data_IF_135955104740
#
_entry.id   IF_135955104740
#
_cell.length_a   1.000
_cell.length_b   1.000
_cell.length_c   1.000
_cell.angle_alpha   90.00
_cell.angle_beta   90.00
_cell.angle_gamma   90.00
#
_symmetry.space_group_name_H-M   'P 1'
#
loop_
_entity.id
_entity.type
_entity.pdbx_description
1 polymer ?
#
# COMPACT_ATOMS: atom_id res chain seq x y z
N UNK A 1 -16.33 21.74 -13.71
CA UNK A 1 -14.68 21.49 -13.28
C UNK A 1 -13.88 20.56 -12.77
N UNK A 2 -13.03 19.49 -13.12
CA UNK A 2 -12.58 18.53 -12.36
C UNK A 2 -12.25 18.81 -10.83
N UNK A 3 -12.20 17.98 -9.76
CA UNK A 3 -11.17 18.20 -8.84
C UNK A 3 -10.37 17.76 -9.12
N UNK A 4 -9.04 18.36 -9.27
CA UNK A 4 -7.79 17.60 -9.26
C UNK A 4 -7.76 16.90 -8.12
N UNK A 5 -7.54 15.35 -8.12
CA UNK A 5 -6.88 14.12 -6.76
C UNK A 5 -5.34 14.64 -7.32
N UNK A 6 -5.00 15.25 -5.92
CA UNK A 6 -3.49 15.71 -5.52
C UNK A 6 -2.78 13.78 -4.88
N UNK A 7 -1.79 13.68 -5.91
CA UNK A 7 -1.81 12.56 -5.39
C UNK A 7 -0.91 11.98 -4.41
N UNK A 8 -1.35 11.08 -3.15
CA UNK A 8 -0.68 10.26 -2.06
C UNK A 8 0.81 9.54 -3.07
N UNK A 9 1.36 10.27 -3.24
CA UNK A 9 2.62 9.68 -4.25
C UNK A 9 4.03 9.71 -3.46
N UNK A 10 4.14 10.73 -2.88
CA UNK A 10 5.63 11.54 -2.75
C UNK A 10 6.29 10.48 -1.35
N UNK A 11 5.34 9.72 -0.79
CA UNK A 11 5.86 9.11 0.37
C UNK A 11 5.88 7.96 0.38
N UNK A 12 6.27 6.55 -0.47
CA UNK A 12 6.05 5.52 -0.40
C UNK A 12 7.88 5.02 -0.12
N UNK A 13 8.40 4.41 1.15
CA UNK A 13 9.76 3.78 1.18
C UNK A 13 9.83 2.67 0.41
N UNK A 14 10.75 3.08 -0.67
CA UNK A 14 11.33 2.65 -1.75
C UNK A 14 13.05 2.02 -1.67
N UNK A 15 12.86 0.36 -1.40
CA UNK A 15 14.41 0.14 -1.56
C UNK A 15 14.65 -0.13 -2.20
N UNK A 16 16.07 -0.11 -3.00
CA UNK A 16 16.35 -0.89 -4.49
C UNK A 16 16.66 -1.97 -4.48
N UNK A 17 15.78 -2.80 -4.83
CA UNK A 17 15.72 -4.72 -4.57
C UNK A 17 16.37 -5.34 -5.75
N UNK A 18 17.22 -6.49 -6.23
CA UNK A 18 17.55 -7.38 -7.03
C UNK A 18 16.42 -8.02 -7.62
N UNK A 19 16.46 -7.82 -9.32
CA UNK A 19 15.39 -8.78 -9.37
C UNK A 19 15.66 -10.20 -9.27
N UNK A 20 16.52 -10.67 -9.38
CA UNK A 20 17.04 -12.59 -8.89
C UNK A 20 16.33 -12.71 -7.52
N UNK A 21 16.23 -11.99 -6.52
CA UNK A 21 15.87 -11.94 -5.40
C UNK A 21 14.18 -12.01 -4.88
N UNK A 22 13.82 -11.48 -5.85
CA UNK A 22 12.39 -11.17 -5.75
C UNK A 22 11.33 -12.81 -6.86
N UNK A 23 10.72 -13.33 -5.94
CA UNK A 23 10.08 -14.20 -6.36
C UNK A 23 8.44 -13.45 -6.35
N UNK A 24 7.83 -13.91 -7.85
CA UNK A 24 6.55 -13.95 -8.68
C UNK A 24 5.37 -14.89 -8.63
N UNK A 25 4.50 -14.54 -8.99
CA UNK A 25 3.79 -14.88 -10.09
C UNK A 25 3.92 -15.03 -11.36
N UNK A 26 4.46 -16.05 -12.08
CA UNK A 26 4.69 -15.56 -14.38
C UNK A 26 3.24 -14.96 -14.33
N UNK A 27 3.56 -14.14 -15.22
CA UNK A 27 2.53 -13.11 -16.09
C UNK A 27 1.74 -14.39 -16.60
N UNK A 28 0.34 -13.69 -16.69
CA UNK A 28 -0.67 -14.92 -17.74
C UNK A 28 -0.70 -14.65 -18.99
N UNK A 29 -1.17 -15.55 -19.84
CA UNK A 29 -1.15 -16.28 -21.38
C UNK A 29 -1.96 -14.62 -21.74
N UNK A 30 -0.90 -14.27 -22.84
CA UNK A 30 -1.56 -12.99 -23.80
C UNK A 30 -0.86 -11.56 -23.36
N UNK A 31 0.05 -11.66 -22.39
CA UNK A 31 0.44 -10.10 -21.63
C UNK A 31 1.82 -9.95 -22.43
N UNK A 32 1.86 -8.45 -22.50
CA UNK A 32 3.02 -8.01 -23.16
C UNK A 32 3.56 -7.24 -22.19
N UNK A 33 4.84 -6.51 -22.11
CA UNK A 33 5.28 -5.81 -21.73
C UNK A 33 4.85 -4.03 -22.20
N UNK A 34 4.29 -4.03 -23.50
CA UNK A 34 4.37 -2.92 -24.53
C UNK A 34 2.66 -2.44 -24.17
N UNK A 35 1.90 -3.70 -23.56
CA UNK A 35 0.03 -3.27 -23.31
C UNK A 35 0.02 -1.96 -22.26
N UNK A 36 -1.28 -0.82 -22.81
CA UNK A 36 -0.85 0.01 -22.21
C UNK A 36 -0.77 0.77 -21.02
N UNK A 37 -0.07 0.74 -20.27
CA UNK A 37 0.23 1.00 -18.63
C UNK A 37 -0.62 2.34 -18.30
N UNK A 38 -1.42 2.50 -16.87
CA UNK A 38 -1.34 3.41 -15.96
C UNK A 38 0.05 4.26 -15.84
N UNK A 39 0.62 5.02 -16.48
CA UNK A 39 1.68 5.89 -16.05
C UNK A 39 1.52 7.30 -14.88
N UNK A 40 2.34 7.30 -14.42
CA UNK A 40 3.50 6.86 -13.71
C UNK A 40 3.21 5.33 -13.44
N UNK A 41 4.28 4.62 -13.59
CA UNK A 41 4.14 2.66 -13.22
C UNK A 41 4.42 2.65 -11.80
N UNK A 42 3.39 2.31 -11.32
CA UNK A 42 3.28 1.99 -9.54
C UNK A 42 4.75 1.03 -8.70
N UNK A 43 5.18 1.37 -8.17
CA UNK A 43 6.65 0.79 -7.74
C UNK A 43 5.57 -0.83 -7.16
N UNK A 44 6.67 -1.95 -6.93
CA UNK A 44 6.18 -3.15 -6.37
C UNK A 44 5.95 -3.09 -4.94
N UNK A 45 5.28 -3.98 -4.54
CA UNK A 45 5.24 -4.27 -3.22
C UNK A 45 5.89 -5.52 -2.64
N UNK A 46 6.38 -5.90 -1.80
CA UNK A 46 7.61 -7.06 -1.44
C UNK A 46 7.17 -7.07 0.06
N UNK A 47 7.63 -8.34 -0.03
CA UNK A 47 7.06 -8.92 1.65
C UNK A 47 9.15 -10.09 1.73
N UNK A 48 10.00 -9.24 2.79
CA UNK A 48 10.88 -10.57 2.64
C UNK A 48 10.45 -11.28 3.91
N UNK A 49 11.04 -12.67 3.20
CA UNK A 49 11.24 -13.89 3.18
C UNK A 49 12.31 -15.03 3.33
N UNK A 50 12.46 -14.88 4.38
CA UNK A 50 14.47 -15.81 4.55
C UNK A 50 15.32 -15.80 3.59
N UNK A 51 15.54 -13.98 3.55
CA UNK A 51 16.86 -14.06 2.51
C UNK A 51 16.32 -13.12 1.09
N UNK A 52 14.73 -13.59 1.15
CA UNK A 52 14.63 -13.62 -0.33
C UNK A 52 13.28 -12.31 -0.63
N UNK A 53 12.22 -11.77 -1.47
CA UNK A 53 11.56 -11.40 -1.16
C UNK A 53 10.33 -11.80 -2.53
N UNK A 54 9.14 -11.65 -1.67
CA UNK A 54 7.83 -12.07 -2.16
C UNK A 54 7.22 -10.87 -2.73
N UNK A 55 6.87 -11.26 -3.81
CA UNK A 55 6.06 -9.88 -4.42
C UNK A 55 4.22 -10.33 -4.76
N UNK A 56 3.65 -8.76 -4.01
CA UNK A 56 2.35 -8.95 -3.16
C UNK A 56 1.69 -8.22 -4.24
N UNK A 57 2.10 -6.93 -4.73
CA UNK A 57 1.25 -5.49 -5.49
C UNK A 57 1.90 -5.15 -6.15
N UNK A 58 1.40 -5.05 -7.72
CA UNK A 58 1.98 -4.04 -8.14
C UNK A 58 2.54 -5.01 -9.52
N UNK A 59 2.09 -6.40 -9.85
CA UNK A 59 2.54 -7.69 -10.45
C UNK A 59 3.02 -6.85 -12.18
N UNK A 60 2.48 -6.30 -12.49
CA UNK A 60 2.31 -6.20 -13.98
C UNK A 60 4.27 -5.23 -14.35
N UNK A 61 3.94 -3.98 -12.84
CA UNK A 61 5.39 -3.26 -13.10
C UNK A 61 6.78 -3.70 -12.60
N UNK A 62 6.64 -4.84 -11.96
CA UNK A 62 7.54 -6.27 -11.89
C UNK A 62 8.01 -6.87 -13.19
N UNK A 63 6.65 -7.71 -13.86
CA UNK A 63 6.83 -8.18 -14.95
C UNK A 63 7.73 -7.02 -16.07
N UNK A 64 7.40 -6.39 -16.28
CA UNK A 64 7.97 -5.11 -17.12
C UNK A 64 9.02 -4.69 -17.17
N UNK A 65 9.78 -4.62 -15.68
CA UNK A 65 11.31 -4.35 -15.30
C UNK A 65 12.10 -5.55 -15.74
N UNK A 66 11.07 -6.51 -15.50
CA UNK A 66 12.32 -8.11 -15.70
C UNK A 66 12.04 -7.76 -17.43
N UNK A 67 11.23 -7.83 -18.37
CA UNK A 67 11.03 -8.16 -19.39
C UNK A 67 12.38 -7.41 -20.61
N UNK A 68 12.57 -5.77 -19.43
CA UNK A 68 13.41 -4.68 -20.21
C UNK A 68 14.43 -5.08 -19.38
N UNK A 69 15.16 -6.43 -18.93
CA UNK A 69 16.31 -6.34 -18.85
C UNK A 69 17.30 -5.68 -17.44
N UNK A 70 16.18 -5.09 -16.72
CA UNK A 70 16.68 -4.47 -15.37
C UNK A 70 17.30 -5.68 -14.50
N UNK A 71 18.19 -5.22 -13.87
CA UNK A 71 19.13 -5.71 -12.65
C UNK A 71 18.56 -5.39 -11.40
N UNK A 72 17.99 -4.61 -11.37
CA UNK A 72 17.28 -3.65 -9.37
C UNK A 72 16.18 -3.13 -10.15
N UNK A 73 14.83 -2.92 -9.22
CA UNK A 73 13.70 -2.59 -9.43
C UNK A 73 13.52 -1.59 -7.59
N UNK A 74 13.03 -0.42 -8.01
CA UNK A 74 12.41 0.75 -6.52
C UNK A 74 11.27 -0.31 -6.06
N UNK A 75 11.23 -0.64 -5.02
CA UNK A 75 10.16 -1.40 -4.31
C UNK A 75 9.73 -1.15 -3.14
N UNK A 76 8.24 -1.63 -2.57
CA UNK A 76 8.19 -1.05 -1.01
C UNK A 76 8.35 -2.53 -0.13
N UNK A 77 9.09 -2.77 0.52
CA UNK A 77 9.21 -3.78 1.16
C UNK A 77 8.72 -4.00 2.67
N UNK A 78 7.30 -4.58 2.17
CA UNK A 78 6.56 -4.42 4.02
C UNK A 78 7.21 -5.21 4.73
N UNK A 79 7.84 -4.71 6.40
CA UNK A 79 8.45 -5.40 7.43
C UNK A 79 7.86 -5.18 8.20
N UNK A 80 6.51 -3.97 8.75
CA UNK A 80 6.47 -4.03 9.70
C UNK A 80 4.73 -3.54 9.89
N UNK A 81 3.90 -3.71 10.61
CA UNK A 81 2.53 -3.38 10.47
C UNK A 81 2.01 -1.62 10.12
N UNK A 82 3.19 -0.80 10.13
CA UNK A 82 2.94 1.00 9.89
C UNK A 82 2.62 0.77 8.02
N UNK A 83 3.53 -0.48 7.75
CA UNK A 83 3.53 -0.28 5.80
C UNK A 83 2.21 -0.72 5.22
N UNK A 84 0.91 -1.74 6.70
CA UNK A 84 -0.30 -2.31 6.18
C UNK A 84 -1.00 -0.81 5.72
N UNK A 85 -1.06 0.47 6.08
CA UNK A 85 -2.20 0.86 5.26
C UNK A 85 -1.88 1.71 3.91
N UNK A 86 -0.29 2.04 3.63
CA UNK A 86 0.32 2.61 2.78
C UNK A 86 0.04 1.10 1.55
N UNK A 87 0.50 0.41 1.84
CA UNK A 87 0.56 -1.04 0.93
C UNK A 87 -0.99 -1.25 0.55
N UNK A 88 -1.74 -1.03 1.28
CA UNK A 88 -3.59 -1.66 0.89
C UNK A 88 -4.24 -0.55 0.53
N UNK A 89 -3.30 0.57 0.34
CA UNK A 89 -4.01 1.41 -0.32
C UNK A 89 -3.81 1.40 -2.16
N UNK A 90 -2.23 0.82 -2.40
CA UNK A 90 -1.74 0.40 -3.72
C UNK A 90 -2.61 -0.88 -4.38
N UNK A 91 -3.33 -1.38 -3.55
CA UNK A 91 -4.16 -2.93 -4.27
C UNK A 91 -5.03 -2.00 -5.65
N UNK A 92 -4.95 -2.46 -6.45
CA UNK A 92 -5.76 -2.77 -7.44
C UNK A 92 -6.71 -3.66 -7.98
N UNK A 93 -6.67 -4.92 -7.63
CA UNK A 93 -7.40 -6.07 -7.63
C UNK A 93 -7.20 -7.30 -6.53
N UNK A 94 -8.49 -7.50 -6.25
CA UNK A 94 -8.51 -8.43 -5.04
C UNK A 94 -7.85 -10.03 -4.89
N UNK A 95 -7.40 -10.28 -5.61
CA UNK A 95 -6.35 -11.28 -5.79
C UNK A 95 -4.64 -10.42 -5.05
N UNK A 96 -4.08 -9.17 -5.54
CA UNK A 96 -3.26 -8.26 -4.74
C UNK A 96 -3.51 -8.01 -3.47
N UNK A 97 -5.07 -7.97 -2.80
CA UNK A 97 -5.63 -7.82 -1.46
C UNK A 97 -5.44 -8.98 -1.10
N UNK A 98 -5.39 -10.28 -1.80
CA UNK A 98 -5.88 -11.55 -0.87
C UNK A 98 -3.70 -12.19 -0.73
N UNK A 99 -3.18 -11.61 -1.75
CA UNK A 99 -1.60 -11.60 -1.48
C UNK A 99 -0.87 -10.95 -0.26
N UNK A 100 -1.12 -9.63 -0.60
CA UNK A 100 -1.20 -9.01 0.94
C UNK A 100 -1.31 -9.55 2.15
N UNK A 101 -2.62 -9.76 2.24
CA UNK A 101 -3.05 -10.45 3.26
C UNK A 101 -2.27 -11.87 3.97
N UNK A 102 -2.54 -12.76 3.00
CA UNK A 102 -1.53 -14.07 2.94
C UNK A 102 0.13 -13.56 3.82
N UNK A 103 0.98 -12.46 2.68
CA UNK A 103 2.09 -12.60 3.47
C UNK A 103 2.27 -11.85 4.98
N UNK A 104 1.43 -10.62 5.02
CA UNK A 104 0.92 -10.47 6.11
C UNK A 104 0.97 -11.32 7.89
N UNK A 105 0.50 -12.69 7.16
CA UNK A 105 -0.17 -13.57 8.25
C UNK A 105 1.06 -14.68 8.26
N UNK A 106 1.32 -14.74 7.25
CA UNK A 106 2.24 -16.05 7.03
C UNK A 106 3.80 -15.79 7.56
N UNK A 107 4.65 -14.28 7.27
CA UNK A 107 5.47 -13.78 7.93
C UNK A 107 5.43 -13.17 9.35
N UNK A 108 3.97 -13.39 9.75
CA UNK A 108 3.84 -12.69 11.12
C UNK A 108 4.27 -11.76 11.46
N UNK A 109 4.49 -10.42 10.47
CA UNK A 109 3.73 -9.13 11.17
C UNK A 109 2.73 -8.72 11.03
N UNK A 110 1.66 -9.51 10.88
CA UNK A 110 0.16 -9.62 11.45
C UNK A 110 0.14 -10.87 12.09
N UNK A 111 -0.41 -10.85 13.91
CA UNK A 111 -0.27 -12.29 14.32
C UNK A 111 -1.26 -13.17 14.07
N UNK A 112 -2.37 -12.39 13.38
CA UNK A 112 -3.98 -13.33 13.19
C UNK A 112 -4.65 -12.17 12.02
N UNK A 113 -5.41 -13.13 11.71
CA UNK A 113 -7.01 -12.22 10.46
C UNK A 113 -7.41 -11.24 11.43
N UNK A 114 -7.85 -11.70 13.25
CA UNK A 114 -8.63 -10.72 13.55
C UNK A 114 -7.75 -8.99 13.81
N UNK A 115 -6.90 -9.42 14.46
CA UNK A 115 -5.39 -7.98 14.31
C UNK A 115 -5.29 -6.88 13.01
N UNK A 116 -5.63 -7.80 11.96
CA UNK A 116 -5.56 -7.56 10.31
C UNK A 116 -7.00 -7.04 10.15
N UNK A 117 -8.20 -7.56 10.35
CA UNK A 117 -9.32 -6.98 10.56
C UNK A 117 -9.08 -5.74 11.17
N UNK A 118 -9.21 -5.47 12.15
CA UNK A 118 -8.68 -4.25 13.13
C UNK A 118 -8.10 -2.84 12.55
N UNK A 119 -6.64 -3.80 11.61
CA UNK A 119 -5.92 -2.62 11.25
C UNK A 119 -6.06 -2.04 9.94
N UNK A 120 -6.96 -2.94 9.11
CA UNK A 120 -7.96 -2.17 8.39
C UNK A 120 -9.22 -1.84 8.47
N UNK A 121 -9.67 -1.74 9.29
CA UNK A 121 -11.51 -1.22 10.03
C UNK A 121 -12.35 -2.25 8.76
N UNK A 122 -12.12 -3.54 9.30
CA UNK A 122 -12.82 -4.27 7.95
C UNK A 122 -13.51 -5.77 9.13
N UNK A 123 -14.02 -6.62 8.66
CA UNK A 123 -14.71 -7.52 9.34
C UNK A 123 -13.76 -8.42 9.19
N UNK A 124 -13.63 -9.99 10.42
CA UNK A 124 -12.78 -11.28 10.31
C UNK A 124 -12.95 -11.80 8.92
N UNK A 125 -14.35 -11.69 8.71
CA UNK A 125 -15.32 -12.71 7.90
C UNK A 125 -14.64 -11.91 6.39
N UNK A 126 -14.58 -10.78 5.74
CA UNK A 126 -13.83 -10.02 4.77
C UNK A 126 -12.28 -10.29 4.40
N UNK A 127 -11.56 -10.39 5.63
CA UNK A 127 -10.51 -10.94 5.84
C UNK A 127 -10.07 -12.06 5.21
N UNK A 128 -11.12 -13.09 5.59
CA UNK A 128 -11.02 -14.97 5.16
C UNK A 128 -11.66 -14.75 3.77
N UNK A 129 -13.05 -14.01 3.56
CA UNK A 129 -13.67 -14.58 1.56
C UNK A 129 -12.35 -13.96 1.06
N UNK A 130 -11.39 -12.72 1.52
CA UNK A 130 -10.35 -12.20 0.13
C UNK A 130 -9.30 -12.94 0.34
N UNK A 131 -9.07 -13.89 1.54
CA UNK A 131 -7.68 -15.18 1.33
C UNK A 131 -8.31 -16.55 0.62
N UNK A 132 -9.74 -16.46 0.78
CA UNK A 132 -9.98 -17.45 0.14
C UNK A 132 -9.87 -17.25 -1.44
N UNK A 133 -9.76 -15.99 -2.26
CA UNK A 133 -9.03 -15.70 -3.17
C UNK A 133 -7.87 -17.28 -3.63
N UNK A 134 -7.02 -17.12 -2.74
CA UNK A 134 -6.26 -18.09 -2.75
C UNK A 134 -6.10 -19.08 -3.10
N UNK A 135 -7.15 -19.54 -3.04
CA UNK A 135 -7.70 -21.17 -3.39
C UNK A 135 -7.58 -21.59 -5.10
N UNK A 136 -8.15 -20.67 -5.98
CA UNK A 136 -8.31 -20.73 -7.15
C UNK A 136 -7.40 -21.51 -7.90
N UNK A 137 -7.24 -21.95 -9.25
CA UNK A 137 -6.45 -22.54 -10.11
C UNK A 137 -5.68 -21.31 -10.10
N UNK A 138 -4.54 -22.10 -10.09
CA UNK A 138 -2.92 -20.77 -10.58
C UNK A 138 -3.35 -20.02 -12.34
N UNK A 139 -4.20 -20.34 -13.15
CA UNK A 139 -4.03 -19.55 -13.87
C UNK A 139 -5.08 -18.27 -14.33
N UNK A 140 -6.14 -19.06 -13.34
CA UNK A 140 -7.45 -17.65 -13.16
C UNK A 140 -6.66 -16.86 -11.90
N UNK A 141 -5.51 -17.08 -10.87
CA UNK A 141 -5.20 -16.28 -10.06
C UNK A 141 -4.10 -15.59 -10.70
N UNK A 142 -3.28 -16.00 -12.64
CA UNK A 142 -2.37 -15.15 -13.24
C UNK A 142 -3.68 -14.24 -13.90
N UNK A 143 -4.61 -14.56 -14.40
CA UNK A 143 -5.49 -13.76 -15.25
C UNK A 143 -6.49 -12.60 -14.18
N UNK A 144 -6.38 -13.06 -13.03
CA UNK A 144 -6.87 -11.83 -11.89
C UNK A 144 -5.48 -11.12 -11.95
N UNK A 145 -4.48 -11.01 -11.92
CA UNK A 145 -3.27 -9.98 -11.89
C UNK A 145 -3.76 -9.03 -12.47
N UNK A 146 -3.68 -9.31 -13.94
CA UNK A 146 -3.89 -8.14 -15.63
C UNK A 146 -5.67 -7.40 -14.99
N UNK A 147 -6.78 -8.35 -14.36
CA UNK A 147 -7.92 -8.19 -14.70
C UNK A 147 -8.40 -7.07 -13.74
N UNK A 148 -8.66 -5.96 -13.87
CA UNK A 148 -9.08 -4.71 -13.27
C UNK A 148 -10.73 -4.76 -12.87
N UNK A 149 -11.09 -4.41 -11.91
CA UNK A 149 -13.01 -4.45 -11.12
C UNK A 149 -13.60 -5.82 -10.95
N UNK A 150 -12.54 -6.73 -11.02
CA UNK A 150 -13.44 -8.20 -9.90
C UNK A 150 -12.96 -8.15 -8.79
N UNK A 151 -14.18 -7.62 -8.13
CA UNK A 151 -13.94 -7.65 -6.75
C UNK A 151 -14.02 -9.40 -6.37
N UNK A 152 -13.97 -9.21 -5.10
CA UNK A 152 -13.95 -11.22 -4.38
C UNK A 152 -15.28 -11.60 -4.45
N UNK A 153 -16.53 -10.33 -4.16
CA UNK A 153 -17.94 -11.18 -4.32
C UNK A 153 -18.10 -11.87 -5.80
N UNK A 154 -17.19 -11.37 -6.88
CA UNK A 154 -17.49 -12.55 -7.99
C UNK A 154 -16.98 -13.39 -8.18
N UNK A 155 -16.04 -13.85 -6.83
CA UNK A 155 -15.38 -15.29 -7.06
C UNK A 155 -16.07 -16.15 -6.08
N UNK A 156 -16.71 -15.61 -4.91
CA UNK A 156 -17.11 -16.69 -3.94
C UNK A 156 -17.84 -17.79 -4.24
N UNK A 157 -18.68 -17.34 -5.80
CA UNK A 157 -19.41 -18.66 -6.30
C UNK A 157 -18.39 -19.89 -6.86
N UNK A 158 -17.60 -19.20 -7.61
CA UNK A 158 -16.08 -19.88 -8.18
C UNK A 158 -15.28 -21.10 -7.29
N UNK A 159 -14.97 -19.85 -6.02
CA UNK A 159 -14.30 -20.53 -4.82
C UNK A 159 -15.21 -22.01 -4.40
N UNK A 160 -16.70 -22.04 -5.15
CA UNK A 160 -17.16 -23.08 -4.09
C UNK A 160 -17.80 -23.89 -5.52
N UNK A 161 -16.79 -24.26 -6.64
CA UNK A 161 -17.00 -25.15 -7.52
C UNK A 161 -15.84 -26.63 -6.94
N UNK A 162 -16.14 -27.56 -6.96
CA UNK A 162 -15.27 -28.38 -6.97
C UNK A 162 -14.41 -29.17 -8.41
N UNK A 163 -14.45 -28.17 -9.25
CA UNK A 163 -14.05 -28.61 -10.37
C UNK A 163 -13.38 -27.51 -11.20
N UNK A 164 -12.03 -27.81 -11.49
CA UNK A 164 -11.14 -26.65 -12.03
C UNK A 164 -11.30 -26.19 -13.15
N UNK A 165 -11.93 -26.79 -14.19
CA UNK A 165 -11.56 -26.92 -15.76
C UNK A 165 -13.30 -25.67 -15.63
N UNK A 166 -14.29 -26.52 -14.95
CA UNK A 166 -15.58 -25.22 -14.73
C UNK A 166 -15.51 -23.88 -13.98
N UNK A 167 -14.51 -23.91 -13.05
CA UNK A 167 -13.99 -22.97 -12.72
C UNK A 167 -13.32 -21.81 -13.74
N UNK A 168 -12.48 -22.29 -14.61
CA UNK A 168 -11.66 -21.66 -15.41
C UNK A 168 -12.90 -20.75 -16.71
N UNK A 169 -13.48 -21.79 -17.48
CA UNK A 169 -14.39 -21.59 -18.00
C UNK A 169 -15.70 -20.63 -17.49
N UNK A 170 -16.00 -20.77 -16.29
CA UNK A 170 -17.14 -19.68 -16.06
C UNK A 170 -16.29 -18.40 -15.38
N UNK A 171 -14.93 -18.28 -15.27
CA UNK A 171 -14.70 -17.37 -14.87
C UNK A 171 -14.49 -16.33 -16.09
N UNK A 172 -13.95 -16.97 -17.48
CA UNK A 172 -14.08 -16.60 -18.77
C UNK A 172 -15.17 -15.97 -19.20
N UNK A 173 -16.22 -16.50 -18.78
CA UNK A 173 -17.48 -16.10 -18.66
C UNK A 173 -18.26 -15.04 -17.91
N UNK A 174 -17.55 -14.93 -16.81
CA UNK A 174 -17.22 -13.74 -15.82
C UNK A 174 -16.63 -12.37 -16.39
N UNK A 175 -15.55 -12.90 -17.01
CA UNK A 175 -14.45 -11.49 -17.62
C UNK A 175 -15.72 -11.18 -19.08
N UNK A 176 -16.15 -12.49 -19.88
CA UNK A 176 -17.07 -11.85 -21.65
C UNK A 176 -18.13 -11.20 -20.99
N UNK A 177 -18.77 -11.62 -20.29
CA UNK A 177 -20.72 -11.46 -20.26
C UNK A 177 -20.35 -9.94 -18.84
N UNK A 178 -19.30 -9.69 -17.87
CA UNK A 178 -19.23 -8.78 -17.09
C UNK A 178 -20.19 -9.02 -15.83
N UNK A 179 -20.23 -10.21 -15.25
CA UNK A 179 -21.26 -10.69 -14.55
C UNK A 179 -20.87 -9.73 -13.19
N UNK A 180 -22.43 -9.20 -13.37
CA UNK A 180 -22.08 -9.36 -11.14
C UNK A 180 -22.48 -10.10 -10.56
N UNK A 181 -21.34 -10.29 -9.13
CA UNK A 181 -21.62 -11.50 -8.21
C UNK A 181 -23.00 -11.72 -7.75
N UNK A 182 -24.10 -11.04 -8.00
CA UNK A 182 -25.44 -11.58 -8.10
C UNK A 182 -25.75 -12.97 -9.16
N UNK A 183 -25.27 -12.26 -10.31
CA UNK A 183 -25.68 -13.22 -11.57
C UNK A 183 -24.76 -14.17 -11.56
N UNK A 184 -23.18 -13.85 -11.35
CA UNK A 184 -22.18 -15.03 -11.31
C UNK A 184 -22.73 -16.42 -10.28
N UNK A 185 -23.40 -15.65 -9.02
CA UNK A 185 -24.42 -16.63 -7.79
C UNK A 185 -25.36 -17.45 -8.66
N UNK A 186 -25.87 -16.92 -8.81
CA UNK A 186 -27.22 -17.55 -10.16
C UNK A 186 -26.78 -18.26 -11.26
N UNK A 187 -25.76 -18.09 -11.66
CA UNK A 187 -25.28 -18.58 -12.93
C UNK A 187 -24.28 -20.17 -11.99
N UNK A 188 -23.83 -20.19 -11.29
CA UNK A 188 -22.93 -21.07 -10.37
C UNK A 188 -24.17 -21.79 -9.73
N UNK A 189 -25.21 -21.44 -9.53
CA UNK A 189 -26.26 -22.42 -8.79
C UNK A 189 -27.38 -23.30 -9.93
N UNK A 190 -27.38 -22.35 -11.09
CA UNK A 190 -27.90 -22.78 -12.17
C UNK A 190 -27.73 -24.35 -12.71
N UNK A 191 -26.55 -24.60 -12.48
CA UNK A 191 -26.07 -25.88 -13.21
C UNK A 191 -25.27 -25.82 -14.37
N UNK A 192 -25.69 -24.92 -15.21
CA UNK A 192 -25.67 -24.90 -16.55
C UNK A 192 -23.76 -24.77 -16.93
N UNK A 193 -23.29 -25.47 -17.60
CA UNK A 193 -21.54 -25.37 -17.76
C UNK A 193 -21.62 -24.43 -18.92
N UNK A 194 -20.57 -23.67 -18.69
CA UNK A 194 -20.33 -22.75 -19.36
C UNK A 194 -19.61 -23.01 -21.23
N UNK A 195 -20.76 -22.59 -22.16
CA UNK A 195 -20.26 -23.04 -23.56
C UNK A 195 -19.04 -22.49 -23.42
N UNK A 196 -17.99 -23.17 -23.80
CA UNK A 196 -16.61 -22.73 -24.51
C UNK A 196 -17.20 -22.14 -25.86
N UNK A 197 -16.95 -20.95 -26.10
CA UNK A 197 -16.90 -20.49 -27.34
C UNK A 197 -15.87 -20.69 -28.11
N UNK A 198 -15.82 -21.88 -28.60
CA UNK A 198 -14.28 -22.66 -29.01
C UNK A 198 -13.94 -21.80 -30.46
N UNK A 199 -12.79 -21.07 -30.59
CA UNK A 199 -12.32 -20.14 -31.32
C UNK A 199 -12.97 -18.92 -31.92
N UNK A 200 -12.51 -17.62 -32.03
CA UNK A 200 -13.10 -16.80 -33.04
C UNK A 200 -13.30 -17.20 -34.12
N UNK A 201 -14.19 -16.59 -35.22
CA UNK A 201 -15.27 -16.93 -36.47
C UNK A 201 -13.71 -17.18 -37.63
N UNK A 202 -12.91 -15.77 -36.97
CA UNK A 202 -11.47 -16.14 -37.72
C UNK A 202 -10.95 -17.53 -38.22
N UNK A 203 -10.62 -17.82 -37.06
CA UNK A 203 -10.05 -19.75 -37.58
C UNK A 203 -10.57 -20.15 -38.32
N UNK A 204 -12.07 -20.29 -38.28
CA UNK A 204 -13.10 -21.06 -38.78
C UNK A 204 -13.22 -20.37 -40.53
N UNK A 205 -13.04 -18.83 -41.17
CA UNK A 205 -12.99 -18.65 -41.88
C UNK A 205 -11.68 -19.05 -42.97
N UNK A 206 -10.47 -18.98 -41.89
CA UNK A 206 -9.63 -18.88 -42.50
C UNK A 206 -9.16 -20.72 -42.47
N UNK A 207 -9.89 -21.65 -42.42
CA UNK A 207 -9.85 -23.31 -42.22
C UNK A 207 -10.65 -23.49 -43.06
N UNK A 208 -12.02 -22.94 -43.76
CA UNK A 208 -12.55 -23.17 -45.19
C UNK A 208 -11.68 -23.68 -46.39
N UNK A 209 -11.75 -24.83 -46.52
CA UNK A 209 -10.54 -24.91 -48.49
C UNK A 209 -11.45 -24.27 -49.38
N UNK A 210 -10.49 -23.40 -49.63
CA UNK A 210 -10.87 -22.72 -51.04
C UNK A 210 -11.00 -23.72 -52.50
N UNK A 211 -12.08 -24.00 -52.70
CA UNK A 211 -12.27 -24.94 -54.24
C UNK A 211 -11.58 -24.38 -54.98
N UNK A 212 -10.38 -24.20 -55.45
CA UNK A 212 -9.91 -23.60 -56.64
C UNK A 212 -9.72 -24.52 -57.90
N UNK A 213 -11.10 -23.59 -58.51
CA UNK A 213 -11.17 -24.54 -60.13
C UNK A 213 -10.57 -24.30 -60.93
N UNK A 214 -9.92 -25.14 -62.06
CA UNK A 214 -8.67 -24.27 -62.91
C UNK A 214 -8.73 -23.19 -63.80
N UNK A 215 -8.27 -22.92 -64.01
CA UNK A 215 -8.23 -21.84 -65.16
C UNK A 215 -8.17 -22.56 -66.34
N UNK A 216 -9.29 -21.54 -67.42
CA UNK A 216 -8.74 -21.55 -68.83
C UNK A 216 -8.06 -20.82 -69.84
N UNK A 217 -7.37 -21.07 -70.73
CA UNK A 217 -6.04 -19.64 -71.25
C UNK A 217 -6.35 -18.29 -72.34
N UNK A 218 -5.88 -17.18 -71.69
CA UNK A 218 -5.21 -16.67 -73.20
C UNK A 218 -6.05 -15.90 -74.16
N UNK A 219 -6.22 -14.75 -74.46
CA UNK A 219 -6.75 -14.62 -76.00
C UNK A 219 -7.17 -12.77 -75.78
N UNK A 220 -5.79 -11.82 -76.33
CA UNK A 220 -5.82 -11.11 -77.05
C UNK A 220 -6.81 -9.26 -76.65
N UNK A 221 -6.14 -8.36 -77.34
CA UNK A 221 -6.79 -7.66 -77.29
C UNK A 221 -6.80 -6.74 -78.18
N UNK A 222 -7.19 -5.04 -78.59
CA UNK A 222 -6.99 -4.48 -77.49
C UNK A 222 -8.58 -2.86 -78.15
N UNK A 223 -8.46 -1.99 -77.81
CA UNK A 223 -8.89 -0.67 -77.96
C UNK A 223 -9.00 0.38 -77.37
N UNK A 224 -9.22 1.73 -77.86
CA UNK A 224 -8.96 2.84 -77.05
C UNK A 224 -9.52 4.19 -76.72
N UNK A 225 -9.22 5.65 -75.75
CA UNK A 225 -10.26 6.07 -74.84
C UNK A 225 -10.82 7.28 -75.28
N UNK A 226 -11.39 7.73 -74.15
CA UNK A 226 -12.03 9.01 -74.33
C UNK A 226 -11.94 9.45 -72.54
N UNK A 227 -11.95 10.49 -71.97
CA UNK A 227 -11.26 11.60 -71.80
C UNK A 227 -12.23 12.90 -71.00
N UNK A 228 -11.73 14.11 -70.32
CA UNK A 228 -12.85 14.57 -69.70
C UNK A 228 -12.63 14.42 -68.20
N UNK A 229 -11.80 14.92 -67.22
CA UNK A 229 -11.67 16.96 -67.01
C UNK A 229 -12.99 17.79 -66.49
N UNK A 230 -13.46 18.31 -65.57
CA UNK A 230 -12.33 20.02 -64.98
C UNK A 230 -12.65 19.92 -63.70
N UNK A 231 -11.94 20.59 -63.06
CA UNK A 231 -12.10 21.60 -61.82
C UNK A 231 -11.49 22.91 -61.80
N UNK A 232 -10.84 24.13 -60.65
CA UNK A 232 -12.46 24.68 -59.67
C UNK A 232 -13.09 25.92 -60.26
N UNK A 233 -13.56 26.88 -59.18
CA UNK A 233 -12.39 27.27 -58.49
C UNK A 233 -13.33 27.79 -57.08
N UNK A 234 -13.32 27.98 -55.45
CA UNK A 234 -11.82 29.43 -55.10
C UNK A 234 -12.11 30.79 -55.30
N UNK A 235 -12.26 31.45 -54.32
CA UNK A 235 -11.50 31.38 -52.96
C UNK A 235 -12.02 31.40 -51.58
N UNK A 236 -12.42 32.14 -50.11
CA UNK A 236 -11.71 33.14 -49.54
C UNK A 236 -11.90 33.75 -48.19
N UNK A 237 -11.60 34.59 -47.50
CA UNK A 237 -11.20 34.71 -46.07
C UNK A 237 -12.46 35.15 -45.09
N UNK A 238 -12.34 35.81 -44.23
CA UNK A 238 -11.53 36.55 -43.24
C UNK A 238 -11.76 36.56 -42.27
N UNK A 239 -10.49 36.55 -40.63
CA UNK A 239 -10.36 37.20 -39.71
C UNK A 239 -10.76 37.09 -38.59
N UNK A 240 -10.44 37.21 -37.23
CA UNK A 240 -10.56 37.79 -35.98
C UNK A 240 -10.70 38.60 -35.23
N UNK A 241 -10.73 39.35 -33.79
CA UNK A 241 -10.07 38.56 -32.94
C UNK A 241 -10.97 38.97 -31.33
N UNK A 242 -10.01 39.16 -30.09
CA UNK A 242 -10.98 39.06 -29.09
C UNK A 242 -10.99 40.26 -27.87
N UNK A 243 -11.55 40.25 -27.12
CA UNK A 243 -10.98 40.79 -25.94
C UNK A 243 -12.13 40.44 -24.16
N UNK A 244 -11.69 41.14 -23.43
CA UNK A 244 -12.00 40.98 -21.70
C UNK A 244 -12.09 42.26 -21.25
N UNK A 245 -12.53 42.68 -20.27
CA UNK A 245 -12.74 42.05 -18.68
C UNK A 245 -14.18 42.04 -17.90
N UNK A 246 -14.10 42.32 -16.70
CA UNK A 246 -14.89 42.73 -15.26
C UNK A 246 -16.01 42.82 -15.17
N UNK A 247 -16.72 43.23 -14.20
CA UNK A 247 -16.22 42.20 -12.29
C UNK A 247 -17.18 42.32 -11.26
N UNK A 248 -17.12 42.27 -9.96
CA UNK A 248 -17.69 41.64 -9.02
C UNK A 248 -18.56 42.99 -8.54
N UNK A 249 -19.84 42.85 -7.56
CA UNK A 249 -19.30 42.10 -6.54
C UNK A 249 -20.80 41.44 -5.16
N UNK A 250 -20.47 40.77 -4.20
CA UNK A 250 -21.48 40.82 -2.83
C UNK A 250 -22.42 40.22 -2.65
N UNK A 251 -22.12 39.65 -1.15
CA UNK A 251 -23.15 39.26 -0.10
C UNK A 251 -24.19 37.93 0.10
N UNK A 252 -24.20 37.51 1.18
CA UNK A 252 -25.14 36.79 1.70
C UNK A 252 -25.07 35.99 3.00
N UNK A 253 -25.78 35.82 3.87
CA UNK A 253 -25.96 35.01 5.10
C UNK A 253 -26.25 33.90 5.55
N UNK A 254 -25.73 32.91 6.44
CA UNK A 254 -26.13 32.54 7.71
C UNK A 254 -26.85 30.77 6.59
N UNK A 255 -26.54 29.99 7.14
CA UNK A 255 -27.00 29.52 9.06
C UNK A 255 -26.34 28.17 9.20
N UNK A 256 -26.14 27.79 11.04
CA UNK A 256 -25.70 26.58 11.72
C UNK A 256 -26.37 26.02 11.88
N UNK A 257 -25.63 24.04 11.93
CA UNK A 257 -26.89 23.14 12.29
C UNK A 257 -25.36 22.46 13.51
N UNK A 258 -25.57 22.46 14.38
CA UNK A 258 -24.75 21.45 15.63
C UNK A 258 -25.38 20.29 15.08
N UNK A 259 -24.61 18.95 15.22
CA UNK A 259 -24.94 17.33 16.38
C UNK A 259 -23.45 17.13 16.78
N UNK A 260 -23.76 17.01 18.08
CA UNK A 260 -22.37 16.28 18.85
C UNK A 260 -23.03 15.47 19.08
N UNK A 261 -21.61 14.35 19.55
CA UNK A 261 -21.43 12.88 20.24
C UNK A 261 -21.40 12.02 18.60
N UNK A 262 -21.30 10.59 19.48
CA UNK A 262 -20.99 10.11 20.24
C UNK A 262 -19.84 9.57 20.48
N UNK A 263 -18.54 9.01 21.68
CA UNK A 263 -17.17 8.79 21.68
C UNK A 263 -17.71 6.88 21.82
N UNK A 264 -16.70 6.26 20.90
CA UNK A 264 -16.50 4.44 20.97
C UNK A 264 -16.08 4.38 22.12
N UNK A 265 -16.77 3.59 23.36
CA UNK A 265 -16.22 2.73 24.26
C UNK A 265 -15.41 1.22 23.95
N UNK A 266 -13.58 1.51 23.82
CA UNK A 266 -13.15 0.32 24.32
C UNK A 266 -13.49 -0.51 24.59
N UNK A 267 -13.79 -1.73 24.83
CA UNK A 267 -13.50 -2.73 25.17
C UNK A 267 -12.25 -3.64 25.38
N UNK A 268 -10.88 -3.31 26.11
CA UNK A 268 -10.05 -3.79 26.45
C UNK A 268 -9.98 -5.89 26.61
N UNK A 269 -8.98 -6.53 25.76
CA UNK A 269 -9.29 -7.56 26.27
C UNK A 269 -8.34 -7.93 27.54
N UNK A 270 -8.29 -9.11 28.09
CA UNK A 270 -7.16 -9.32 29.44
C UNK A 270 -5.43 -9.87 29.06
N UNK A 271 -5.29 -9.05 29.85
CA UNK A 271 -4.01 -9.66 30.58
C UNK A 271 -3.76 -11.08 30.80
N UNK A 272 -2.51 -11.86 29.76
CA UNK A 272 -1.69 -13.07 31.11
C UNK A 272 -1.95 -14.41 30.89
N UNK A 273 -1.44 -14.88 30.38
CA UNK A 273 -0.38 -16.57 31.06
C UNK A 273 0.50 -16.46 29.89
N UNK A 274 2.20 -16.58 30.51
CA UNK A 274 2.90 -17.40 29.96
C UNK A 274 2.93 -18.81 30.27
N UNK A 275 3.88 -19.81 30.19
CA UNK A 275 4.83 -20.03 28.65
C UNK A 275 4.34 -21.29 27.83
N UNK A 276 5.80 -21.65 27.08
CA UNK A 276 6.77 -21.24 27.22
C UNK A 276 7.31 -22.03 26.06
N UNK A 277 8.33 -21.82 25.61
CA UNK A 277 9.77 -21.73 24.54
C UNK A 277 10.41 -20.89 24.52
N UNK A 278 11.85 -21.35 24.44
CA UNK A 278 13.18 -19.98 24.23
C UNK A 278 12.77 -19.22 23.02
N UNK A 279 12.70 -17.63 22.97
CA UNK A 279 13.73 -16.66 22.06
C UNK A 279 14.59 -16.23 22.31
N UNK A 280 15.91 -16.31 22.29
CA UNK A 280 17.09 -15.69 22.79
C UNK A 280 16.85 -13.95 22.82
N UNK A 281 17.19 -13.56 23.40
CA UNK A 281 17.05 -12.00 23.98
C UNK A 281 18.33 -11.28 23.03
N UNK A 282 17.95 -11.50 21.70
CA UNK A 282 19.29 -10.74 21.09
C UNK A 282 19.45 -9.29 21.29
N UNK A 283 20.22 -8.68 22.05
CA UNK A 283 20.38 -7.43 22.34
C UNK A 283 20.25 -6.24 20.88
N UNK A 284 19.49 -5.10 20.82
CA UNK A 284 19.68 -4.47 19.52
C UNK A 284 20.92 -3.85 19.54
N UNK A 285 21.00 -3.63 17.85
CA UNK A 285 22.21 -3.71 17.50
C UNK A 285 23.12 -2.32 18.03
N UNK A 286 24.37 -2.12 18.39
CA UNK A 286 25.11 -1.17 18.35
C UNK A 286 24.87 -0.16 17.20
N UNK A 287 24.23 -0.38 15.95
CA UNK A 287 24.26 0.29 15.25
C UNK A 287 22.70 1.71 15.48
N UNK A 288 21.75 0.43 15.47
CA UNK A 288 20.21 1.55 16.10
C UNK A 288 20.84 2.36 17.26
N UNK A 289 21.66 1.65 18.85
CA UNK A 289 21.49 2.52 19.61
C UNK A 289 22.64 4.35 19.10
N UNK A 290 23.64 3.71 18.57
CA UNK A 290 24.27 4.82 17.94
C UNK A 290 23.67 5.82 17.08
N UNK A 291 22.74 5.24 16.07
CA UNK A 291 21.57 6.12 15.63
C UNK A 291 20.85 7.05 16.69
N UNK A 292 20.51 5.99 17.65
CA UNK A 292 19.54 7.06 18.49
C UNK A 292 20.22 7.93 19.44
N UNK A 293 21.18 7.60 19.73
CA UNK A 293 22.26 8.65 20.72
C UNK A 293 22.70 9.98 19.70
N UNK A 294 22.36 9.47 18.35
CA UNK A 294 23.26 10.65 17.94
C UNK A 294 22.10 11.30 17.09
N UNK A 295 20.85 10.84 16.99
CA UNK A 295 19.50 11.67 17.24
C UNK A 295 19.16 12.47 18.32
N UNK A 296 19.71 11.80 20.02
CA UNK A 296 19.46 12.31 20.96
C UNK A 296 20.70 13.64 21.20
N UNK A 297 21.61 13.41 20.68
CA UNK A 297 23.11 14.70 20.51
C UNK A 297 22.27 15.90 19.72
N UNK A 298 21.78 15.45 18.48
CA UNK A 298 21.17 16.41 17.55
C UNK A 298 20.02 17.56 18.03
N UNK A 299 19.17 16.64 18.40
CA UNK A 299 18.42 17.76 19.67
C UNK A 299 18.06 18.44 20.90
N UNK A 300 19.90 17.75 21.71
CA UNK A 300 20.42 18.70 22.66
C UNK A 300 20.91 19.90 22.28
N UNK A 301 21.68 19.96 20.87
CA UNK A 301 22.62 20.64 20.29
C UNK A 301 21.78 21.41 19.77
N UNK A 302 20.36 21.74 18.86
CA UNK A 302 19.60 22.30 18.77
C UNK A 302 18.81 23.31 19.29
N UNK A 303 18.24 22.86 20.68
CA UNK A 303 17.62 23.22 21.33
C UNK A 303 16.35 23.20 21.47
N UNK A 304 15.88 24.69 21.22
CA UNK A 304 14.26 24.93 20.54
C UNK A 304 14.03 24.97 19.37
N UNK A 305 13.72 23.90 18.64
CA UNK A 305 13.11 23.02 17.37
C UNK A 305 11.64 24.14 16.97
N UNK A 306 11.23 24.86 18.17
CA UNK A 306 10.06 25.70 17.88
C UNK A 306 10.13 26.79 16.86
N UNK A 307 11.28 27.56 17.13
CA UNK A 307 11.48 28.56 16.03
C UNK A 307 11.94 28.60 14.85
N UNK A 308 12.34 29.47 14.09
CA UNK A 308 13.45 29.22 12.87
C UNK A 308 14.78 29.38 12.50
N UNK A 309 15.49 28.95 11.62
CA UNK A 309 17.00 28.63 12.03
C UNK A 309 17.46 27.84 12.77
N UNK A 310 16.63 26.22 12.83
CA UNK A 310 17.19 25.15 13.34
C UNK A 310 17.91 24.11 12.00
N UNK A 311 17.38 24.91 11.21
CA UNK A 311 17.86 23.91 9.75
C UNK A 311 18.92 24.79 9.46
N UNK A 312 19.34 26.06 9.61
CA UNK A 312 20.72 26.30 9.20
C UNK A 312 21.62 25.34 10.46
N UNK A 313 21.03 25.50 11.64
CA UNK A 313 22.10 25.08 12.82
C UNK A 313 22.37 23.17 12.42
N UNK A 314 21.30 22.98 11.96
CA UNK A 314 21.54 21.43 11.83
C UNK A 314 22.18 20.80 10.90
N UNK A 315 22.21 22.08 9.37
CA UNK A 315 22.98 21.75 8.43
C UNK A 315 24.52 22.41 8.93
N UNK A 316 24.61 23.07 9.66
CA UNK A 316 25.73 23.97 10.21
C UNK A 316 26.78 22.61 10.88
N UNK A 317 25.91 21.90 11.76
CA UNK A 317 26.74 20.66 12.72
C UNK A 317 26.35 19.11 11.59
N UNK A 318 26.41 19.09 10.44
CA UNK A 318 26.26 18.32 9.62
C UNK A 318 25.35 17.28 9.87
N UNK A 319 23.95 17.94 10.14
CA UNK A 319 22.95 16.55 9.95
C UNK A 319 22.51 16.14 8.58
N UNK A 320 22.86 14.61 8.47
CA UNK A 320 22.38 14.24 6.99
C UNK A 320 20.82 15.11 6.51
N UNK A 321 20.20 13.94 5.01
CA UNK A 321 19.03 14.77 4.44
C UNK A 321 18.08 14.35 5.31
N UNK A 322 18.24 12.67 5.60
CA UNK A 322 17.36 11.95 6.74
C UNK A 322 17.22 13.03 8.13
N UNK A 323 18.07 12.88 9.08
CA UNK A 323 18.47 13.58 10.08
C UNK A 323 17.75 14.98 10.02
N UNK A 324 17.66 15.95 8.96
CA UNK A 324 16.77 17.37 8.88
C UNK A 324 15.21 17.00 8.91
N UNK A 325 14.70 15.82 7.92
CA UNK A 325 13.24 15.46 7.93
C UNK A 325 13.07 14.88 9.50
N UNK A 326 14.11 14.34 9.64
CA UNK A 326 13.40 13.77 11.28
C UNK A 326 13.04 15.26 12.23
N UNK A 327 14.03 16.66 12.07
CA UNK A 327 14.12 17.29 12.62
C UNK A 327 13.03 18.29 12.94
N UNK A 328 12.39 18.47 11.09
CA UNK A 328 11.74 19.42 10.96
C UNK A 328 10.12 18.34 11.58
N UNK A 329 10.31 16.82 11.86
CA UNK A 329 8.76 16.48 12.31
C UNK A 329 9.27 16.58 13.91
N UNK A 330 10.22 16.80 14.41
CA UNK A 330 10.14 16.84 15.86
C UNK A 330 10.02 18.86 15.87
N UNK A 331 9.96 19.24 15.03
CA UNK A 331 9.66 21.16 15.14
C UNK A 331 8.02 21.09 14.93
N UNK A 332 7.62 20.68 13.82
CA UNK A 332 6.46 20.41 13.74
C UNK A 332 5.61 20.05 15.29
N UNK A 333 6.13 18.69 15.64
CA UNK A 333 5.69 17.96 16.91
C UNK A 333 5.52 19.38 18.16
N UNK A 334 6.37 20.16 18.59
CA UNK A 334 6.65 20.96 18.92
C UNK A 334 5.83 22.34 18.86
N UNK A 335 5.76 22.08 17.63
CA UNK A 335 4.60 23.57 17.36
C UNK A 335 3.06 23.08 17.35
N UNK A 336 2.90 22.18 17.75
CA UNK A 336 1.61 22.00 18.24
C UNK A 336 0.57 21.24 16.69
N UNK A 337 1.14 20.72 15.42
CA UNK A 337 0.83 20.59 14.62
C UNK A 337 1.25 18.98 13.85
N UNK A 338 0.10 18.05 15.30
CA UNK A 338 0.64 16.56 15.64
C UNK A 338 0.56 15.52 14.37
N UNK A 339 -0.52 16.19 13.26
CA UNK A 339 -1.09 15.17 12.56
C UNK A 339 0.49 15.22 11.30
N UNK A 340 0.67 16.73 10.94
CA UNK A 340 2.02 16.78 10.40
C UNK A 340 3.54 16.10 10.85
N UNK A 341 3.52 16.38 11.71
CA UNK A 341 4.17 15.78 13.10
C UNK A 341 4.47 14.19 12.32
N UNK A 342 3.62 13.53 12.85
CA UNK A 342 3.25 12.60 12.13
C UNK A 342 3.56 11.73 10.65
N UNK A 343 2.65 12.41 9.81
CA UNK A 343 2.93 12.75 8.50
C UNK A 343 4.74 13.01 8.12
N UNK A 344 5.35 13.54 8.45
CA UNK A 344 6.88 14.11 8.17
C UNK A 344 7.65 13.10 8.83
N UNK A 345 7.58 12.47 10.17
CA UNK A 345 7.87 11.51 10.95
C UNK A 345 7.62 9.99 10.24
N UNK A 346 7.17 9.80 9.72
CA UNK A 346 6.41 8.78 9.19
C UNK A 346 7.49 8.92 7.75
N UNK A 347 8.19 9.92 7.00
CA UNK A 347 8.91 10.09 5.96
C UNK A 347 9.94 10.24 6.68
N UNK A 348 10.73 10.18 8.16
CA UNK A 348 12.14 10.01 8.44
C UNK A 348 12.33 8.31 8.77
N UNK A 349 11.08 7.43 9.26
CA UNK A 349 11.10 6.23 9.69
C UNK A 349 11.28 5.58 8.38
N UNK A 350 10.73 5.99 6.59
CA UNK A 350 11.40 5.83 5.64
C UNK A 350 12.51 6.20 5.23
N UNK A 351 13.37 6.92 5.49
CA UNK A 351 14.87 7.31 5.51
C UNK A 351 15.83 6.14 6.36
N UNK A 352 15.19 6.27 7.69
CA UNK A 352 16.26 6.20 8.81
C UNK A 352 15.38 4.53 9.38
N UNK A 353 15.72 3.78 9.07
CA UNK A 353 14.61 2.73 9.03
C UNK A 353 14.13 1.99 10.49
N UNK A 354 15.51 1.84 11.21
CA UNK A 354 15.82 1.56 12.45
C UNK A 354 16.06 2.29 13.63
N UNK A 355 15.32 3.60 13.69
CA UNK A 355 16.01 4.93 14.09
C UNK A 355 15.11 5.03 14.88
N UNK A 356 15.47 4.53 16.56
CA UNK A 356 14.20 4.26 17.59
C UNK A 356 13.83 6.18 18.09
N UNK A 357 14.32 7.13 17.67
CA UNK A 357 14.29 7.94 18.04
C UNK A 357 13.00 8.49 17.70
N UNK A 358 13.16 8.06 15.69
CA UNK A 358 11.77 8.24 15.30
C UNK A 358 10.01 7.95 15.36
N UNK A 359 10.42 6.14 15.73
CA UNK A 359 9.49 5.69 16.88
C UNK A 359 9.05 5.94 17.72
N UNK A 360 9.99 6.61 18.91
CA UNK A 360 9.94 7.28 20.08
C UNK A 360 8.46 8.78 19.88
N UNK A 361 8.97 9.79 18.78
CA UNK A 361 8.42 10.71 18.32
C UNK A 361 7.52 10.83 17.57
N UNK A 362 6.93 9.35 16.82
CA UNK A 362 5.92 9.04 16.57
C UNK A 362 4.67 8.93 17.24
N UNK A 363 5.24 8.04 18.15
CA UNK A 363 4.73 8.01 19.73
C UNK A 363 4.01 8.71 20.37
N UNK A 364 4.83 9.69 20.77
CA UNK A 364 4.24 10.75 21.40
C UNK A 364 3.68 11.76 19.91
N UNK A 365 3.48 12.15 19.04
CA UNK A 365 2.63 12.66 18.15
C UNK A 365 1.50 12.10 18.29
N UNK A 366 1.05 10.42 18.17
CA UNK A 366 0.28 10.08 18.34
C UNK A 366 -1.02 9.80 19.35
N UNK A 367 -0.04 9.84 20.74
CA UNK A 367 -0.21 10.34 22.21
C UNK A 367 -0.85 12.29 22.42
N UNK A 368 -0.21 12.57 21.37
CA UNK A 368 -0.97 14.00 21.81
C UNK A 368 -2.04 14.26 20.57
N UNK A 369 -2.16 13.52 19.65
CA UNK A 369 -3.79 13.15 18.87
C UNK A 369 -4.64 12.04 19.72
N UNK A 370 -4.61 12.03 21.00
CA UNK A 370 -5.00 11.23 21.76
C UNK A 370 -5.27 9.50 20.84
N UNK A 371 -4.27 9.50 19.49
CA UNK A 371 -4.66 7.85 19.10
C UNK A 371 -3.85 6.97 20.21
N UNK A 372 -4.45 6.89 20.94
CA UNK A 372 -3.77 5.61 21.79
C UNK A 372 -3.17 4.18 21.60
N UNK A 373 -3.52 3.57 20.91
CA UNK A 373 -3.60 2.46 20.20
C UNK A 373 -2.31 2.77 19.45
N UNK A 374 -2.16 3.52 18.54
CA UNK A 374 -0.57 4.07 17.66
C UNK A 374 0.47 4.27 17.95
N UNK A 375 -0.05 5.13 19.25
CA UNK A 375 0.96 5.75 20.62
C UNK A 375 1.59 4.73 21.11
N UNK A 376 0.48 3.86 21.99
CA UNK A 376 1.57 2.55 21.94
C UNK A 376 2.02 1.52 21.54
N UNK A 377 1.85 1.32 20.12
CA UNK A 377 2.42 0.57 18.77
C UNK A 377 3.90 1.06 18.36
N UNK A 378 4.07 2.40 18.40
CA UNK A 378 5.34 2.91 18.30
C UNK A 378 6.54 3.32 19.24
N UNK A 379 5.69 3.47 20.53
CA UNK A 379 6.76 3.29 21.36
C UNK A 379 6.89 1.68 21.85
N UNK A 380 6.31 0.86 21.87
CA UNK A 380 6.66 -0.52 21.70
C UNK A 380 7.84 -0.92 21.15
N UNK A 381 7.89 0.05 19.84
CA UNK A 381 8.96 -0.53 19.07
C UNK A 381 9.92 0.06 19.50
N UNK A 382 10.42 1.63 19.73
CA UNK A 382 11.32 2.12 20.17
C UNK A 382 11.96 1.69 21.33
N UNK A 383 10.80 0.95 22.22
CA UNK A 383 11.49 -0.06 23.50
C UNK A 383 11.92 -1.14 23.07
N UNK A 384 11.94 -1.54 21.69
CA UNK A 384 11.78 -2.82 21.05
C UNK A 384 13.91 -2.57 20.93
N UNK A 385 14.42 -1.20 20.40
CA UNK A 385 15.53 -0.65 19.26
C UNK A 385 16.50 -0.28 21.11
N UNK A 386 15.64 0.69 21.84
CA UNK A 386 16.11 1.38 22.79
C UNK A 386 15.81 0.68 24.33
N UNK A 387 15.70 -0.60 25.13
CA UNK A 387 14.60 -1.11 25.99
C UNK A 387 14.94 -0.40 27.34
N UNK A 388 16.47 0.42 27.41
CA UNK A 388 16.60 0.98 28.65
C UNK A 388 16.94 2.29 28.94
N UNK A 389 16.20 3.30 27.73
CA UNK A 389 16.31 5.07 27.72
C UNK A 389 14.96 4.79 28.71
N UNK A 390 14.80 6.03 29.79
CA UNK A 390 14.26 6.17 30.54
C UNK A 390 13.16 7.12 29.94
N UNK A 391 13.20 7.58 28.96
CA UNK A 391 12.09 8.64 28.02
C UNK A 391 10.91 7.92 27.58
N UNK A 392 11.79 6.46 26.44
CA UNK A 392 10.72 5.98 26.01
C UNK A 392 10.05 5.40 27.21
N UNK A 393 10.57 4.49 28.08
CA UNK A 393 9.52 4.16 29.37
C UNK A 393 8.91 4.98 30.38
N UNK A 394 9.19 6.54 30.32
CA UNK A 394 7.93 7.24 30.70
C UNK A 394 7.04 7.37 29.88
N UNK A 395 7.16 7.21 28.69
CA UNK A 395 6.31 7.90 27.68
C UNK A 395 5.29 6.86 27.24
N UNK A 396 5.62 5.62 27.13
CA UNK A 396 4.96 4.27 27.09
C UNK A 396 3.99 4.19 28.25
N UNK A 397 4.87 4.36 29.73
CA UNK A 397 3.61 4.34 31.10
C UNK A 397 2.59 5.44 30.47
N UNK A 398 2.98 7.01 30.59
CA UNK A 398 2.04 7.89 30.33
C UNK A 398 0.95 7.18 28.95
N UNK A 399 1.14 6.63 28.10
CA UNK A 399 0.14 5.68 27.01
C UNK A 399 -0.56 5.28 27.97
N UNK A 400 0.14 3.92 28.58
CA UNK A 400 -0.34 2.76 29.30
C UNK A 400 -1.23 3.66 30.20
N UNK A 401 -1.30 4.73 31.14
CA UNK A 401 -1.88 5.44 31.83
C UNK A 401 -3.55 5.78 31.52
N UNK A 402 -3.17 6.69 30.25
CA UNK A 402 -4.32 7.27 29.75
C UNK A 402 -4.89 6.35 28.65
N UNK A 403 -4.55 4.99 28.90
CA UNK A 403 -5.28 3.67 28.25
C UNK A 403 -5.91 2.81 29.48
N UNK A 404 -5.40 3.42 30.89
CA UNK A 404 -6.18 2.90 32.34
C UNK A 404 -5.68 1.42 32.40
N UNK A 405 -4.63 1.27 31.94
CA UNK A 405 -3.69 -0.08 31.88
C UNK A 405 -2.57 0.32 33.35
N UNK A 406 -2.90 0.75 34.27
CA UNK A 406 -2.27 0.89 35.33
C UNK A 406 -1.12 -0.10 36.13
N UNK A 407 -1.69 -1.20 35.93
CA UNK A 407 -0.51 -2.37 36.34
C UNK A 407 0.68 -1.96 35.27
N UNK A 408 0.60 -1.79 34.00
CA UNK A 408 1.85 -2.06 32.99
C UNK A 408 2.50 -0.62 33.27
N UNK A 409 1.48 0.31 32.94
CA UNK A 409 2.28 1.36 33.14
C UNK A 409 3.45 1.99 34.48
N UNK A 410 2.89 0.79 35.66
CA UNK A 410 3.37 0.71 36.97
C UNK A 410 5.28 0.23 36.76
N UNK A 411 4.55 -0.47 35.88
CA UNK A 411 5.96 -1.05 35.21
C UNK A 411 7.11 -0.64 35.17
N UNK A 412 6.51 -0.07 33.84
CA UNK A 412 7.01 0.77 33.25
C UNK A 412 7.92 2.49 33.76
N UNK A 413 7.53 3.01 34.60
CA UNK A 413 7.69 4.07 34.90
C UNK A 413 8.72 3.48 36.37
N UNK A 414 8.73 2.36 36.92
CA UNK A 414 9.16 1.79 37.67
C UNK A 414 10.81 1.14 37.42
N UNK A 415 10.82 0.76 35.78
CA UNK A 415 12.40 1.04 34.74
C UNK A 415 12.54 1.75 34.99
N UNK A 416 11.74 2.80 34.47
CA UNK A 416 12.46 4.35 33.86
C UNK A 416 12.80 4.90 34.68
N UNK A 417 12.27 4.92 36.54
CA UNK A 417 12.71 5.30 37.31
C UNK A 417 13.82 4.73 38.18
N UNK A 418 14.16 3.33 37.93
CA UNK A 418 15.35 2.85 38.58
C UNK A 418 16.56 3.51 37.52
N UNK A 419 16.40 3.62 35.97
CA UNK A 419 17.27 3.84 35.28
C UNK A 419 18.05 5.26 35.02
N UNK A 420 16.45 6.13 35.71
CA UNK A 420 17.24 7.28 35.94
C UNK A 420 17.49 7.56 37.08
N UNK A 421 17.53 6.90 37.85
CA UNK A 421 18.35 6.42 39.90
C UNK A 421 18.63 5.03 40.74
N UNK A 422 19.61 5.55 39.48
CA UNK A 422 20.56 4.10 39.80
C UNK A 422 21.10 3.30 41.19
N UNK A 423 21.26 4.82 42.05
CA UNK A 423 21.83 4.67 43.53
C UNK A 423 20.72 4.57 44.58
N UNK A 424 19.09 4.31 43.85
CA UNK A 424 18.20 3.87 45.28
C UNK A 424 18.08 2.85 44.79
N UNK A 425 18.74 1.61 45.89
CA UNK A 425 18.38 0.62 45.90
C UNK A 425 16.48 0.14 46.20
N UNK A 426 16.07 -0.84 45.68
CA UNK A 426 14.69 -0.86 45.99
C UNK A 426 14.70 -0.68 47.72
N UNK A 427 13.48 -0.03 48.26
CA UNK A 427 12.73 -0.13 49.27
C UNK A 427 12.26 -1.29 49.10
N UNK A 428 12.88 -2.18 50.46
CA UNK A 428 11.80 -3.52 51.18
C UNK A 428 11.08 -2.76 51.81
N UNK A 429 9.85 -2.64 51.37
CA UNK A 429 8.64 -2.84 52.23
C UNK A 429 8.68 -4.35 53.01
N UNK A 430 8.35 -4.28 54.25
CA UNK A 430 8.74 -5.39 54.89
C UNK A 430 6.84 -6.10 55.50
#
# INVERSE_FOLDING_TARGET
MQKAVEPLSEHIPLEEVKIEEIDSLDPPEGWSPESPGVEPVPPPILIEEEGRFSLLINHDSFWRARAAGMLSIRAMVVRNPIHIPIAHKSVKNSLEEALLFDGLLRMSIVPNRSRLAELLNFSRARITQVLNVLKLPLQIRRELLITENISEFHLRPLIKMDDEKRQLASFRKLIADGLTGRQMALFAASGEEPVEEAQTDLERIMSEPVLVTPEPPSGEAPRKPVSAMETPPEDEEVAAPASAPEADPAAGEHAAKKTQGQQEKIRQPRSAQRADSGKEDTPPSTVERALFMRAKGLLDILGTLRDKGWEEKAARNGATREELVFLEGVSLLRRGLYERAAETLINASHLSRDNAAVFFFLGRSYNLMEKLSNAEEYLRMACEHVPDDPDILSELAIVLEKQKRYTEASSFYRRASALRNPSQPRSRRQ
#
